data_IF_794466706029
#
_entry.id   IF_794466706029
#
_cell.length_a   1.000
_cell.length_b   1.000
_cell.length_c   1.000
_cell.angle_alpha   90.00
_cell.angle_beta   90.00
_cell.angle_gamma   90.00
#
_symmetry.space_group_name_H-M   'P 1'
#
loop_
_entity.id
_entity.type
_entity.pdbx_description
1 polymer ?
#
# COMPACT_ATOMS: atom_id res chain seq x y z
N UNK A 1 -41.33 18.35 -14.76
CA UNK A 1 -40.09 17.42 -14.82
C UNK A 1 -40.31 15.96 -13.44
N UNK A 2 -40.15 14.70 -14.73
CA UNK A 2 -40.59 14.02 -14.09
C UNK A 2 -39.80 13.81 -12.24
N UNK A 3 -40.74 12.91 -11.60
CA UNK A 3 -39.89 12.92 -10.26
C UNK A 3 -38.86 11.35 -10.67
N UNK A 4 -38.75 10.40 -10.97
CA UNK A 4 -38.18 9.52 -11.28
C UNK A 4 -36.48 10.19 -11.95
N UNK A 5 -36.86 10.99 -13.07
CA UNK A 5 -35.38 11.52 -13.28
C UNK A 5 -34.74 13.05 -12.20
N UNK A 6 -35.70 13.35 -10.90
CA UNK A 6 -35.03 13.79 -10.05
C UNK A 6 -34.32 12.77 -9.25
N UNK A 7 -35.15 11.94 -9.01
CA UNK A 7 -34.59 10.81 -7.71
C UNK A 7 -32.97 9.75 -8.63
N UNK A 8 -33.40 9.60 -9.52
CA UNK A 8 -31.86 9.17 -10.06
C UNK A 8 -30.81 9.81 -10.27
N UNK A 9 -31.00 11.22 -10.62
CA UNK A 9 -30.09 12.21 -10.81
C UNK A 9 -29.54 12.33 -9.69
N UNK A 10 -30.26 12.35 -7.98
CA UNK A 10 -29.74 12.55 -6.81
C UNK A 10 -29.09 11.28 -6.71
N UNK A 11 -29.83 10.19 -6.78
CA UNK A 11 -28.95 8.85 -6.18
C UNK A 11 -27.38 9.10 -6.76
N UNK A 12 -27.50 9.05 -8.25
CA UNK A 12 -26.00 9.36 -9.05
C UNK A 12 -25.41 10.12 -8.29
N UNK A 13 -25.70 11.73 -7.90
CA UNK A 13 -25.13 12.69 -7.16
C UNK A 13 -24.46 11.97 -6.11
N UNK A 14 -25.16 11.44 -5.36
CA UNK A 14 -25.28 11.11 -3.97
C UNK A 14 -23.56 9.70 -3.86
N UNK A 15 -24.04 8.67 -5.24
CA UNK A 15 -22.81 8.01 -5.43
C UNK A 15 -21.60 8.50 -5.49
N UNK A 16 -21.40 9.40 -6.92
CA UNK A 16 -20.39 9.91 -7.45
C UNK A 16 -19.58 11.15 -6.36
N UNK A 17 -20.37 11.49 -5.60
CA UNK A 17 -19.68 12.42 -4.16
C UNK A 17 -19.37 11.69 -3.06
N UNK A 18 -20.13 10.03 -2.85
CA UNK A 18 -19.22 9.14 -1.88
C UNK A 18 -17.86 8.69 -2.39
N UNK A 19 -18.10 8.15 -4.11
CA UNK A 19 -17.10 7.71 -4.63
C UNK A 19 -15.60 8.49 -4.70
N UNK A 20 -15.90 9.80 -4.76
CA UNK A 20 -14.86 11.15 -4.87
C UNK A 20 -14.48 11.28 -3.22
N UNK A 21 -14.90 11.55 -2.69
CA UNK A 21 -14.90 11.73 -1.48
C UNK A 21 -14.02 10.78 -0.75
N UNK A 22 -13.92 9.32 -1.10
CA UNK A 22 -13.41 8.34 -0.59
C UNK A 22 -12.30 7.74 -1.26
N UNK A 23 -12.20 8.45 -2.72
CA UNK A 23 -10.84 8.36 -3.64
C UNK A 23 -9.32 9.31 -3.02
N UNK A 24 -10.67 10.57 -3.10
CA UNK A 24 -9.36 11.57 -2.39
C UNK A 24 -9.19 12.09 -1.31
N UNK A 25 -9.51 11.66 0.03
CA UNK A 25 -10.02 11.78 0.98
C UNK A 25 -10.35 13.35 1.79
N UNK A 26 -10.78 13.92 0.14
CA UNK A 26 -11.26 15.95 0.82
C UNK A 26 -12.61 15.68 -0.04
N UNK A 27 -13.77 17.00 1.01
CA UNK A 27 -14.97 17.15 -0.04
C UNK A 27 -14.51 17.76 -0.64
N UNK A 28 -14.91 17.19 -2.33
CA UNK A 28 -14.80 17.78 -3.32
C UNK A 28 -16.52 18.74 -3.34
N UNK A 29 -16.89 19.77 -3.35
CA UNK A 29 -18.09 20.38 -3.56
C UNK A 29 -18.46 20.90 -4.82
N UNK A 30 -19.13 19.80 -5.21
CA UNK A 30 -19.66 20.18 -6.45
C UNK A 30 -21.51 20.92 -6.54
N UNK A 31 -21.09 21.97 -6.49
CA UNK A 31 -21.71 22.98 -6.72
C UNK A 31 -22.87 22.93 -7.99
N UNK A 32 -23.85 22.96 -8.09
CA UNK A 32 -25.04 22.86 -9.02
C UNK A 32 -25.60 23.84 -8.95
N UNK A 33 -25.72 25.13 -9.59
CA UNK A 33 -26.33 26.04 -9.67
C UNK A 33 -27.83 25.58 -10.76
N UNK A 34 -28.95 25.81 -10.39
CA UNK A 34 -30.01 25.23 -11.10
C UNK A 34 -30.46 26.87 -12.27
N UNK A 35 -29.49 28.11 -12.20
CA UNK A 35 -29.81 29.11 -12.54
C UNK A 35 -28.73 29.73 -13.42
N UNK A 36 -27.98 28.32 -14.40
CA UNK A 36 -27.16 28.75 -15.27
C UNK A 36 -27.07 27.83 -16.48
N UNK A 37 -28.35 27.29 -17.05
CA UNK A 37 -28.33 26.57 -18.02
C UNK A 37 -29.04 27.41 -19.12
N UNK A 38 -29.13 28.39 -19.03
CA UNK A 38 -30.48 29.28 -20.03
C UNK A 38 -29.42 29.70 -21.24
N UNK A 39 -28.06 29.65 -21.02
CA UNK A 39 -27.05 30.68 -22.26
C UNK A 39 -26.07 29.63 -22.66
N UNK A 40 -26.01 28.83 -23.30
CA UNK A 40 -24.89 28.47 -24.99
C UNK A 40 -24.01 28.08 -24.05
N UNK A 41 -23.50 26.44 -23.87
CA UNK A 41 -21.89 26.10 -23.47
C UNK A 41 -22.39 24.88 -24.08
N UNK A 42 -21.99 24.32 -24.95
CA UNK A 42 -22.31 23.48 -25.65
C UNK A 42 -22.38 21.98 -24.64
N UNK A 43 -23.72 21.12 -24.58
CA UNK A 43 -23.80 20.00 -23.93
C UNK A 43 -22.90 18.80 -24.52
N UNK A 44 -22.36 18.69 -25.36
CA UNK A 44 -22.05 17.53 -26.33
C UNK A 44 -20.47 17.59 -25.74
N UNK A 45 -19.94 18.63 -25.99
CA UNK A 45 -18.27 18.65 -25.27
C UNK A 45 -18.11 18.35 -23.53
N UNK A 46 -19.36 18.58 -22.76
CA UNK A 46 -19.31 18.28 -21.22
C UNK A 46 -19.95 17.14 -21.27
N UNK A 47 -20.09 16.15 -21.50
CA UNK A 47 -20.56 14.90 -21.83
C UNK A 47 -19.95 13.89 -21.92
N UNK A 48 -18.69 14.18 -23.17
CA UNK A 48 -17.40 13.72 -23.39
C UNK A 48 -16.27 13.86 -22.65
N UNK A 49 -16.34 15.10 -22.02
CA UNK A 49 -15.07 15.10 -20.77
C UNK A 49 -15.85 14.34 -19.71
N UNK A 50 -17.26 14.08 -19.35
CA UNK A 50 -17.74 13.48 -17.99
C UNK A 50 -17.81 12.33 -18.33
N UNK A 51 -17.84 11.52 -19.46
CA UNK A 51 -18.28 10.05 -20.30
C UNK A 51 -16.40 9.51 -19.80
N UNK A 52 -15.40 10.55 -20.54
CA UNK A 52 -14.06 9.66 -20.18
C UNK A 52 -13.61 10.14 -19.04
N UNK A 53 -14.30 10.78 -18.27
CA UNK A 53 -13.55 10.57 -16.80
C UNK A 53 -14.35 10.28 -15.62
N UNK A 54 -15.75 9.57 -15.83
CA UNK A 54 -15.76 8.47 -15.75
C UNK A 54 -15.55 7.19 -16.40
N UNK A 55 -15.24 6.90 -17.47
CA UNK A 55 -14.43 5.89 -17.66
C UNK A 55 -12.88 5.93 -17.31
N UNK A 56 -12.07 6.96 -16.81
CA UNK A 56 -10.87 7.01 -16.29
C UNK A 56 -11.11 6.68 -14.48
N UNK A 57 -12.06 7.19 -14.16
CA UNK A 57 -12.35 6.72 -12.37
C UNK A 57 -12.97 5.20 -12.59
N UNK A 58 -14.21 4.67 -13.33
CA UNK A 58 -14.39 3.52 -13.52
C UNK A 58 -13.00 2.61 -14.16
N UNK A 59 -11.98 2.78 -15.39
CA UNK A 59 -10.80 2.44 -15.25
C UNK A 59 -10.13 1.83 -13.58
N UNK A 60 -9.92 3.52 -13.35
CA UNK A 60 -9.45 3.45 -11.50
C UNK A 60 -10.16 2.45 -10.28
N UNK A 61 -11.38 2.50 -10.61
CA UNK A 61 -12.57 1.63 -9.92
C UNK A 61 -12.18 -0.13 -10.41
N UNK A 62 -12.48 0.14 -11.30
CA UNK A 62 -12.19 -1.53 -12.28
C UNK A 62 -10.64 -1.92 -11.37
N UNK A 63 -9.91 -1.23 -11.37
CA UNK A 63 -8.53 -1.64 -10.92
C UNK A 63 -8.25 -2.06 -9.40
N UNK A 64 -9.25 -2.26 -8.61
CA UNK A 64 -9.60 -2.88 -7.31
C UNK A 64 -9.37 -3.74 -6.77
N UNK A 65 -9.74 -4.70 -8.10
CA UNK A 65 -9.04 -5.46 -8.19
C UNK A 65 -7.48 -5.51 -8.53
N UNK A 66 -6.60 -6.51 -8.15
CA UNK A 66 -5.21 -6.56 -9.02
C UNK A 66 -5.96 -7.21 -10.71
N UNK A 67 -5.62 -6.79 -11.53
CA UNK A 67 -6.16 -7.25 -12.63
C UNK A 67 -5.35 -8.62 -13.17
N UNK A 68 -5.97 -9.66 -12.47
CA UNK A 68 -5.58 -10.73 -12.76
C UNK A 68 -4.71 -11.10 -13.84
N UNK A 69 -3.21 -11.28 -13.59
CA UNK A 69 -2.52 -11.83 -15.12
C UNK A 69 -2.57 -13.11 -15.20
N UNK A 70 -3.00 -13.51 -16.92
CA UNK A 70 -3.01 -15.17 -17.00
C UNK A 70 -1.78 -15.17 -18.21
N UNK A 71 -1.66 -16.09 -18.06
CA UNK A 71 -0.45 -16.95 -19.29
C UNK A 71 -1.10 -16.88 -20.58
N UNK A 72 -0.62 -15.87 -21.17
CA UNK A 72 -0.67 -16.18 -22.81
C UNK A 72 -1.11 -17.39 -23.33
N UNK A 73 -2.36 -18.12 -24.38
CA UNK A 73 -2.31 -19.31 -24.34
C UNK A 73 -1.11 -19.84 -25.84
N UNK A 74 -0.75 -20.97 -25.92
CA UNK A 74 0.59 -21.57 -26.40
C UNK A 74 1.81 -21.34 -25.45
N UNK A 75 1.95 -20.46 -24.51
CA UNK A 75 3.23 -20.61 -23.93
C UNK A 75 2.83 -21.87 -22.56
N UNK A 76 4.48 -22.68 -21.88
CA UNK A 76 4.31 -23.39 -21.14
C UNK A 76 4.79 -22.46 -19.99
N UNK A 77 4.67 -23.06 -18.26
CA UNK A 77 5.31 -22.46 -17.67
C UNK A 77 6.35 -22.56 -17.69
N UNK A 78 6.95 -23.53 -18.05
CA UNK A 78 8.88 -23.77 -18.30
C UNK A 78 9.19 -22.66 -19.31
N UNK A 79 8.60 -22.33 -20.29
CA UNK A 79 8.91 -21.32 -21.39
C UNK A 79 8.65 -19.86 -20.56
N UNK A 80 7.87 -19.84 -19.99
CA UNK A 80 7.75 -18.39 -19.60
C UNK A 80 8.78 -17.87 -18.45
N UNK A 81 9.32 -19.54 -17.87
CA UNK A 81 10.17 -19.02 -16.58
C UNK A 81 11.98 -18.48 -17.66
N UNK A 82 11.80 -19.36 -18.56
CA UNK A 82 13.38 -19.78 -19.42
C UNK A 82 13.25 -18.18 -20.13
N UNK A 83 12.18 -17.74 -20.38
CA UNK A 83 11.90 -16.37 -21.21
C UNK A 83 12.55 -15.29 -20.04
N UNK A 84 11.69 -14.93 -18.92
CA UNK A 84 12.44 -14.48 -17.93
C UNK A 84 13.55 -14.38 -17.28
N UNK A 85 13.80 -15.49 -17.36
CA UNK A 85 15.80 -15.89 -17.43
C UNK A 85 16.09 -15.29 -18.31
N UNK A 86 16.23 -15.53 -19.57
CA UNK A 86 17.12 -14.97 -21.13
C UNK A 86 16.80 -13.93 -20.91
N UNK A 87 15.80 -12.82 -20.74
CA UNK A 87 15.59 -11.37 -20.56
C UNK A 87 15.92 -11.01 -19.48
N UNK A 88 16.86 -11.21 -18.49
CA UNK A 88 17.21 -10.79 -17.09
C UNK A 88 16.18 -10.24 -16.38
N UNK A 89 15.12 -10.53 -16.51
CA UNK A 89 14.11 -10.55 -16.05
C UNK A 89 14.56 -10.45 -14.17
N UNK A 90 14.37 -9.49 -13.22
CA UNK A 90 14.63 -9.73 -11.57
C UNK A 90 13.19 -10.10 -11.33
N UNK A 91 12.66 -11.46 -11.09
CA UNK A 91 11.41 -11.78 -10.26
C UNK A 91 12.48 -13.30 -9.34
N UNK A 92 11.15 -13.32 -8.41
CA UNK A 92 10.85 -14.64 -7.54
C UNK A 92 9.27 -15.30 -7.63
N UNK A 93 9.47 -16.51 -6.87
CA UNK A 93 8.51 -16.94 -6.61
C UNK A 93 8.13 -16.90 -5.42
N UNK A 94 6.60 -16.40 -5.00
CA UNK A 94 7.10 -15.59 -3.34
C UNK A 94 7.06 -16.98 -2.32
N UNK A 95 5.81 -18.10 -2.64
CA UNK A 95 5.73 -19.20 -2.00
C UNK A 95 5.07 -20.69 -3.16
N UNK A 96 5.04 -22.07 -3.03
CA UNK A 96 4.76 -22.58 -3.23
C UNK A 96 5.16 -23.24 -4.68
N UNK A 97 6.46 -22.89 -4.50
CA UNK A 97 7.31 -23.08 -5.88
C UNK A 97 8.12 -24.59 -5.88
N UNK A 98 7.94 -25.14 -4.94
CA UNK A 98 8.18 -26.89 -4.96
C UNK A 98 7.71 -27.40 -5.97
N UNK A 99 6.37 -27.40 -6.26
CA UNK A 99 5.87 -27.84 -7.12
C UNK A 99 6.03 -27.34 -9.06
N UNK A 100 6.65 -26.68 -9.21
CA UNK A 100 6.74 -25.88 -10.34
C UNK A 100 7.37 -26.91 -11.67
N UNK A 101 6.94 -27.09 -12.60
CA UNK A 101 6.11 -26.12 -13.56
C UNK A 101 4.48 -26.64 -12.59
N UNK A 102 4.22 -28.15 -12.14
CA UNK A 102 2.94 -28.39 -11.50
C UNK A 102 2.21 -27.37 -10.91
N UNK A 103 1.20 -27.45 -11.48
CA UNK A 103 0.33 -26.32 -10.54
C UNK A 103 -1.29 -26.49 -10.55
N UNK A 104 -1.68 -27.12 -8.91
CA UNK A 104 -3.36 -27.22 -8.94
C UNK A 104 -3.88 -26.58 -9.49
N UNK A 105 -5.25 -27.22 -10.16
CA UNK A 105 -6.15 -26.83 -11.08
C UNK A 105 -7.32 -25.53 -10.22
N UNK A 106 -6.93 -24.04 -10.65
CA UNK A 106 -7.10 -23.26 -9.80
C UNK A 106 -6.36 -22.52 -8.91
N UNK A 107 -5.68 -22.57 -8.60
CA UNK A 107 -4.04 -21.82 -7.64
C UNK A 107 -3.67 -21.02 -8.41
N UNK A 108 -3.27 -19.76 -8.75
CA UNK A 108 -2.48 -18.52 -8.77
C UNK A 108 -0.91 -18.79 -8.53
N UNK A 109 0.06 -18.34 -9.07
CA UNK A 109 1.97 -17.91 -8.82
C UNK A 109 1.69 -17.06 -8.51
N UNK A 110 2.24 -16.34 -7.47
CA UNK A 110 2.64 -15.04 -6.94
C UNK A 110 3.73 -14.54 -7.26
N UNK A 111 4.29 -13.37 -8.19
CA UNK A 111 5.28 -13.16 -8.06
C UNK A 111 5.69 -11.94 -7.20
N UNK A 112 7.04 -11.54 -7.20
CA UNK A 112 7.42 -10.58 -7.11
C UNK A 112 8.79 -10.29 -7.92
N UNK A 113 8.76 -8.69 -8.55
CA UNK A 113 8.98 -8.35 -9.52
C UNK A 113 9.82 -6.79 -9.25
N UNK A 114 10.80 -6.84 -9.73
CA UNK A 114 11.30 -5.04 -9.86
C UNK A 114 10.85 -4.33 -11.15
N UNK A 115 10.80 -2.75 -10.34
CA UNK A 115 9.57 -1.92 -10.90
C UNK A 115 10.25 -2.25 -12.15
N UNK A 116 11.48 -1.73 -12.65
CA UNK A 116 11.88 -1.64 -13.82
C UNK A 116 11.74 -2.79 -15.05
N UNK A 117 11.27 -3.97 -14.65
CA UNK A 117 11.18 -5.17 -14.98
C UNK A 117 9.31 -5.67 -15.55
N UNK A 118 8.77 -5.02 -14.88
CA UNK A 118 7.10 -5.14 -14.94
C UNK A 118 6.51 -4.94 -16.35
N UNK A 119 7.18 -3.71 -17.38
CA UNK A 119 6.83 -3.83 -18.66
C UNK A 119 6.58 -4.87 -19.35
N UNK A 120 8.10 -5.79 -19.03
CA UNK A 120 8.55 -6.82 -19.90
C UNK A 120 7.71 -7.94 -19.98
N UNK A 121 6.85 -7.79 -18.96
CA UNK A 121 5.66 -9.52 -18.71
C UNK A 121 5.15 -8.98 -19.63
N UNK A 122 4.41 -7.95 -20.33
CA UNK A 122 3.01 -7.71 -21.07
C UNK A 122 3.15 -8.65 -22.73
N UNK A 123 4.57 -9.01 -22.68
CA UNK A 123 4.48 -9.56 -23.87
C UNK A 123 4.17 -11.38 -23.80
N UNK A 124 4.15 -11.63 -22.37
CA UNK A 124 3.64 -12.76 -21.90
C UNK A 124 2.25 -13.33 -21.53
N UNK A 125 2.39 -12.30 -19.71
CA UNK A 125 0.99 -12.24 -20.23
C UNK A 125 -0.25 -11.28 -20.31
N UNK A 126 -1.71 -11.59 -20.01
CA UNK A 126 -2.58 -11.18 -20.74
C UNK A 126 -3.84 -10.58 -19.07
N UNK A 127 -4.05 -9.94 -19.45
CA UNK A 127 -5.34 -8.93 -18.50
C UNK A 127 -6.84 -9.88 -18.57
N UNK A 128 -6.86 -10.86 -19.50
CA UNK A 128 -7.74 -11.79 -20.22
C UNK A 128 -7.29 -13.18 -20.18
N UNK A 129 -8.19 -14.04 -19.46
CA UNK A 129 -8.53 -15.36 -19.04
C UNK A 129 -8.83 -15.95 -20.13
N UNK A 130 -8.15 -17.08 -20.97
CA UNK A 130 -8.64 -17.62 -21.77
C UNK A 130 -8.68 -19.18 -21.17
N UNK A 131 -9.13 -20.10 -21.82
CA UNK A 131 -9.47 -21.75 -21.15
C UNK A 131 -8.03 -22.02 -20.62
N UNK A 132 -8.05 -22.45 -19.91
CA UNK A 132 -6.64 -23.48 -19.45
C UNK A 132 -5.67 -22.29 -18.56
N UNK A 133 -5.91 -20.86 -18.83
CA UNK A 133 -4.62 -20.03 -18.55
C UNK A 133 -4.19 -19.87 -17.18
N UNK A 134 -2.95 -20.09 -17.33
CA UNK A 134 -2.57 -20.15 -15.58
C UNK A 134 -2.66 -18.70 -14.91
N UNK A 135 -3.23 -18.78 -14.07
CA UNK A 135 -2.87 -17.32 -13.41
C UNK A 135 -1.91 -16.62 -12.25
N UNK A 136 -1.69 -15.65 -12.62
CA UNK A 136 -0.09 -14.99 -11.90
C UNK A 136 -1.26 -13.79 -10.99
N UNK A 137 -0.42 -13.43 -9.98
CA UNK A 137 -0.33 -12.63 -8.68
C UNK A 137 0.86 -11.59 -8.57
N UNK A 138 0.84 -10.74 -9.51
CA UNK A 138 1.95 -9.77 -9.91
C UNK A 138 2.10 -8.37 -8.73
N UNK A 139 3.57 -8.75 -7.72
CA UNK A 139 3.67 -7.53 -7.06
C UNK A 139 5.15 -6.79 -7.78
N UNK A 140 4.97 -5.59 -7.44
CA UNK A 140 6.27 -5.12 -7.44
C UNK A 140 7.26 -4.68 -5.94
N UNK A 141 8.51 -3.98 -6.07
CA UNK A 141 8.73 -3.38 -4.82
C UNK A 141 8.26 -2.34 -4.28
N UNK A 142 7.75 -1.14 -5.26
CA UNK A 142 7.34 -0.13 -4.62
C UNK A 142 5.90 -0.27 -4.71
N UNK A 143 4.99 -0.99 -4.94
CA UNK A 143 3.48 -0.96 -5.63
C UNK A 143 2.86 -0.39 -6.19
N UNK A 144 3.53 -0.67 -7.86
CA UNK A 144 3.05 0.48 -8.59
C UNK A 144 2.01 -0.15 -9.19
N UNK A 145 1.35 0.40 -9.80
CA UNK A 145 -0.32 0.51 -10.68
C UNK A 145 -0.17 -0.37 -11.88
N UNK A 146 -1.18 -1.15 -11.18
CA UNK A 146 -1.15 -2.77 -11.57
C UNK A 146 -0.37 -3.73 -11.40
N UNK A 147 0.40 -3.91 -10.11
CA UNK A 147 1.34 -4.84 -9.09
C UNK A 147 1.50 -4.66 -7.89
N UNK A 148 0.63 -3.88 -6.96
CA UNK A 148 0.27 -3.40 -5.80
C UNK A 148 -0.63 -4.51 -5.16
N UNK A 149 -0.44 -4.96 -3.60
CA UNK A 149 -0.92 -5.46 -2.58
C UNK A 149 -2.28 -4.63 -1.99
N UNK A 150 -3.48 -4.91 -2.33
CA UNK A 150 -5.20 -4.62 -2.06
C UNK A 150 -4.86 -2.99 -2.39
N UNK A 151 -5.49 -1.94 -1.70
CA UNK A 151 -6.19 -0.30 -2.51
C UNK A 151 -3.89 -0.09 -1.68
N UNK A 152 -3.07 0.07 -3.14
CA UNK A 152 -2.45 1.41 -3.01
C UNK A 152 -0.93 0.84 -2.04
N UNK A 153 -1.02 -0.58 -1.68
CA UNK A 153 0.29 -0.47 -1.10
C UNK A 153 1.38 -1.85 -1.56
N UNK A 154 2.50 -1.94 -1.59
CA UNK A 154 3.23 -2.70 -1.99
C UNK A 154 3.22 -3.96 -1.31
N UNK A 155 3.27 -5.24 -1.54
CA UNK A 155 3.36 -6.49 -0.82
C UNK A 155 4.02 -6.65 -0.03
N UNK A 156 5.03 -6.26 0.24
CA UNK A 156 5.84 -6.09 1.12
C UNK A 156 6.75 -4.51 1.94
N UNK A 157 7.41 -4.53 3.03
CA UNK A 157 7.91 -3.13 2.70
C UNK A 157 8.91 -2.72 1.66
N UNK A 158 9.57 -1.77 0.79
CA UNK A 158 10.72 -1.84 -0.16
C UNK A 158 11.95 -2.47 0.38
N UNK A 159 12.15 -1.76 1.64
CA UNK A 159 13.58 -2.96 1.68
C UNK A 159 13.29 -4.33 2.04
N UNK A 160 12.61 -5.16 1.94
CA UNK A 160 11.89 -6.41 2.47
C UNK A 160 11.87 -6.93 1.16
N UNK A 161 11.00 -6.21 -0.05
CA UNK A 161 11.32 -6.91 -1.37
C UNK A 161 12.94 -6.52 -1.95
N UNK A 162 13.25 -5.80 -1.89
CA UNK A 162 14.48 -5.44 -2.34
C UNK A 162 15.92 -6.64 -1.64
N UNK A 163 15.53 -7.05 -0.74
CA UNK A 163 16.22 -8.67 0.13
C UNK A 163 15.75 -9.01 -0.64
N UNK A 164 14.71 -10.09 -0.77
CA UNK A 164 13.87 -11.10 -1.74
C UNK A 164 15.09 -11.30 -2.82
N UNK A 165 14.45 -10.00 -3.80
CA UNK A 165 14.73 -9.83 -5.05
C UNK A 165 16.70 -9.88 -5.05
N UNK A 166 17.28 -9.47 -4.08
CA UNK A 166 19.01 -9.83 -4.18
C UNK A 166 19.59 -10.89 -3.92
N UNK A 167 18.80 -11.70 -2.66
CA UNK A 167 19.21 -12.97 -2.18
C UNK A 167 18.70 -14.12 -2.73
N UNK A 168 17.92 -13.75 -3.76
CA UNK A 168 16.80 -15.17 -4.52
C UNK A 168 17.40 -16.40 -5.00
N UNK A 169 17.58 -17.42 -4.92
CA UNK A 169 18.14 -18.64 -5.72
C UNK A 169 17.50 -18.91 -6.87
N UNK A 170 18.32 -19.41 -7.27
CA UNK A 170 17.50 -20.22 -8.50
C UNK A 170 17.71 -21.65 -8.31
N UNK A 171 16.34 -22.28 -8.32
CA UNK A 171 16.01 -23.75 -8.11
C UNK A 171 16.47 -24.73 -9.43
N UNK A 172 16.76 -25.99 -9.05
CA UNK A 172 16.84 -26.89 -10.50
C UNK A 172 15.99 -27.19 -11.35
N UNK A 173 14.51 -26.67 -11.17
CA UNK A 173 13.62 -26.40 -12.47
C UNK A 173 13.83 -24.75 -13.07
N UNK A 174 14.81 -24.17 -12.58
CA UNK A 174 15.12 -22.87 -13.29
C UNK A 174 14.40 -21.56 -12.68
N UNK A 175 13.76 -22.13 -11.86
CA UNK A 175 12.86 -20.65 -11.47
C UNK A 175 13.69 -20.25 -10.33
N UNK A 176 13.53 -18.71 -10.21
CA UNK A 176 14.24 -17.78 -8.69
C UNK A 176 12.87 -18.29 -7.54
N UNK A 177 13.43 -18.39 -6.48
CA UNK A 177 12.75 -18.65 -5.67
C UNK A 177 13.81 -18.20 -4.38
N UNK A 178 13.05 -17.43 -3.33
CA UNK A 178 13.58 -17.56 -1.81
C UNK A 178 14.15 -18.35 -1.43
N UNK A 179 15.56 -18.50 -0.54
CA UNK A 179 16.36 -19.37 0.33
C UNK A 179 15.58 -20.12 1.26
N UNK A 180 15.96 -20.92 1.92
CA UNK A 180 14.88 -21.39 3.00
C UNK A 180 14.88 -20.29 4.12
N UNK A 181 16.00 -19.44 4.59
CA UNK A 181 15.85 -18.70 5.86
C UNK A 181 14.53 -17.77 4.73
N UNK A 182 14.72 -16.93 3.68
CA UNK A 182 13.95 -15.74 3.27
C UNK A 182 12.55 -15.92 3.13
N UNK A 183 12.34 -17.51 2.76
CA UNK A 183 10.77 -18.40 2.60
C UNK A 183 10.41 -18.59 4.09
N UNK A 184 10.83 -18.94 4.76
CA UNK A 184 10.62 -19.28 6.52
C UNK A 184 10.02 -17.21 6.71
N UNK A 185 10.40 -16.69 6.40
CA UNK A 185 10.24 -15.28 6.99
C UNK A 185 9.44 -14.55 6.29
N UNK A 186 8.86 -14.56 4.63
CA UNK A 186 8.20 -13.95 3.55
C UNK A 186 6.76 -14.81 3.52
N UNK A 187 6.83 -16.04 4.18
CA UNK A 187 5.74 -17.15 4.50
C UNK A 187 5.01 -16.77 5.47
N UNK A 188 5.98 -16.28 7.14
CA UNK A 188 5.48 -16.08 7.77
C UNK A 188 4.87 -14.49 7.98
N UNK A 189 5.89 -13.55 7.16
CA UNK A 189 4.65 -12.42 6.58
C UNK A 189 3.36 -12.18 6.50
N UNK A 190 3.26 -13.24 5.73
CA UNK A 190 2.12 -13.33 4.71
C UNK A 190 1.05 -14.01 5.77
N UNK A 191 1.14 -15.05 6.50
CA UNK A 191 0.29 -15.92 7.36
C UNK A 191 0.14 -14.61 8.40
N UNK A 192 0.91 -13.84 8.95
CA UNK A 192 0.85 -12.94 9.96
C UNK A 192 -0.24 -11.62 9.66
N UNK A 193 0.64 -10.83 8.69
CA UNK A 193 -0.01 -9.87 8.44
C UNK A 193 -1.02 -9.77 6.72
N UNK A 194 -0.93 -10.59 5.96
CA UNK A 194 -2.17 -10.67 4.69
C UNK A 194 -2.97 -11.61 4.93
N UNK A 195 -3.17 -12.66 5.84
CA UNK A 195 -4.07 -13.39 5.90
C UNK A 195 -4.16 -13.65 7.45
N UNK A 196 -3.42 -12.92 8.35
CA UNK A 196 -3.73 -12.87 9.70
C UNK A 196 -4.51 -14.11 10.67
N UNK A 197 -5.85 -13.45 10.76
CA UNK A 197 -6.70 -14.82 11.42
C UNK A 197 -7.23 -16.00 10.53
N UNK A 198 -6.93 -15.45 9.43
CA UNK A 198 -7.41 -16.60 7.66
C UNK A 198 -6.26 -17.18 7.77
N UNK A 199 -5.04 -17.18 8.44
CA UNK A 199 -3.81 -18.06 7.91
C UNK A 199 -4.49 -19.67 8.66
N UNK A 200 -5.18 -19.57 9.68
CA UNK A 200 -5.27 -20.35 10.33
C UNK A 200 -4.87 -20.84 11.72
N UNK A 201 -3.49 -20.06 12.02
CA UNK A 201 -2.95 -19.96 13.29
C UNK A 201 -3.48 -19.01 14.60
N UNK A 202 -3.64 -20.13 15.98
CA UNK A 202 -4.27 -19.12 16.69
C UNK A 202 -4.08 -18.29 17.10
N UNK A 203 -4.32 -16.75 17.54
CA UNK A 203 -3.79 -15.77 18.09
C UNK A 203 -2.79 -15.80 19.06
N UNK A 204 -2.99 -16.62 19.82
CA UNK A 204 -2.13 -17.01 21.34
C UNK A 204 -2.04 -18.15 21.74
N UNK A 205 -1.43 -18.72 22.50
CA UNK A 205 -1.07 -20.28 22.52
C UNK A 205 -2.58 -21.01 23.15
N UNK A 206 -3.28 -20.18 23.86
CA UNK A 206 -4.29 -20.69 24.39
C UNK A 206 -6.09 -20.25 23.58
N UNK A 207 -5.81 -19.28 22.81
CA UNK A 207 -7.01 -18.90 21.28
C UNK A 207 -7.37 -20.25 20.95
N UNK A 208 -8.95 -20.36 21.07
CA UNK A 208 -9.47 -21.68 20.23
C UNK A 208 -10.06 -21.15 19.26
N UNK A 209 -10.16 -19.81 19.03
CA UNK A 209 -10.62 -19.00 17.78
C UNK A 209 -10.21 -18.37 17.07
N UNK A 210 -9.74 -19.50 16.04
CA UNK A 210 -9.20 -18.99 14.51
C UNK A 210 -10.08 -20.01 13.49
N UNK A 211 -9.27 -19.69 12.27
CA UNK A 211 -10.44 -20.08 11.19
C UNK A 211 -9.99 -21.63 10.89
N UNK A 212 -10.73 -22.37 10.99
CA UNK A 212 -10.79 -23.87 11.06
C UNK A 212 -10.45 -24.73 9.54
N UNK A 213 -10.58 -23.65 8.31
CA UNK A 213 -10.44 -23.83 7.06
C UNK A 213 -9.34 -22.94 6.55
N UNK A 214 -8.38 -22.80 6.44
CA UNK A 214 -7.35 -21.66 6.03
C UNK A 214 -7.42 -22.40 4.34
N UNK A 215 -6.90 -21.25 3.31
CA UNK A 215 -6.25 -22.21 1.99
C UNK A 215 -5.33 -22.55 2.27
N UNK A 216 -4.50 -23.06 2.33
CA UNK A 216 -3.45 -23.61 2.97
C UNK A 216 -3.07 -23.95 3.92
N UNK A 217 -2.55 -24.99 4.35
CA UNK A 217 -1.62 -25.44 6.08
C UNK A 217 -0.36 -24.79 6.24
N UNK A 218 -0.56 -23.65 6.25
CA UNK A 218 0.51 -22.42 6.63
C UNK A 218 1.94 -22.92 7.62
N UNK A 219 0.84 -23.61 8.68
CA UNK A 219 1.61 -24.05 9.75
C UNK A 219 2.96 -25.01 9.29
N UNK A 220 2.15 -26.40 8.69
CA UNK A 220 3.13 -27.31 8.43
C UNK A 220 4.20 -26.96 7.40
N UNK A 221 3.80 -25.92 6.80
CA UNK A 221 4.49 -25.28 5.39
C UNK A 221 5.60 -24.64 6.15
N UNK A 222 5.77 -23.72 6.96
CA UNK A 222 6.74 -23.11 8.15
C UNK A 222 7.43 -23.97 9.15
N UNK A 223 6.86 -25.15 9.19
CA UNK A 223 7.28 -26.15 10.30
C UNK A 223 8.62 -26.92 9.04
N UNK A 224 8.13 -27.25 8.18
CA UNK A 224 9.12 -28.03 7.18
C UNK A 224 10.39 -26.77 6.67
N UNK A 225 9.85 -25.55 6.29
CA UNK A 225 11.42 -24.75 6.12
C UNK A 225 11.84 -24.15 7.00
N UNK A 226 11.20 -24.11 8.76
CA UNK A 226 11.44 -23.76 9.78
C UNK A 226 12.99 -24.84 9.87
N UNK A 227 12.44 -26.12 9.84
CA UNK A 227 13.54 -27.20 10.04
C UNK A 227 14.89 -27.19 9.20
N UNK A 228 14.70 -26.50 7.87
CA UNK A 228 15.94 -26.22 7.11
C UNK A 228 16.74 -25.06 7.47
N UNK A 229 16.16 -24.09 7.89
CA UNK A 229 16.34 -22.65 8.18
C UNK A 229 16.77 -22.38 9.83
N UNK A 230 16.48 -23.69 10.17
CA UNK A 230 16.96 -23.14 11.94
C UNK A 230 15.78 -22.38 12.88
N UNK A 231 14.33 -22.05 11.98
CA UNK A 231 13.81 -21.18 12.75
C UNK A 231 13.08 -22.45 13.52
N UNK A 232 12.26 -22.13 14.61
CA UNK A 232 11.24 -22.60 15.85
C UNK A 232 9.94 -22.93 14.76
N UNK A 233 9.53 -23.90 15.06
CA UNK A 233 8.32 -24.47 15.35
C UNK A 233 7.28 -23.07 15.46
N UNK A 234 5.60 -22.34 14.57
CA UNK A 234 5.34 -21.27 14.93
C UNK A 234 4.09 -21.99 15.59
N UNK A 235 3.87 -21.16 16.92
CA UNK A 235 2.89 -22.32 17.66
C UNK A 235 1.66 -21.28 17.34
N UNK A 236 1.80 -19.92 17.00
CA UNK A 236 0.55 -18.45 17.22
C UNK A 236 0.79 -17.33 16.34
N UNK A 237 0.06 -16.66 16.03
CA UNK A 237 0.16 -15.60 15.23
C UNK A 237 0.97 -14.56 16.37
N UNK A 238 1.01 -14.72 17.60
CA UNK A 238 2.15 -13.78 18.35
C UNK A 238 3.49 -13.88 18.29
N UNK A 239 3.89 -15.31 18.56
CA UNK A 239 5.04 -15.74 18.19
C UNK A 239 5.88 -15.63 17.24
N UNK A 240 5.05 -15.73 15.48
CA UNK A 240 5.45 -15.45 14.76
C UNK A 240 5.82 -14.21 14.11
N UNK A 241 4.55 -13.21 14.62
CA UNK A 241 4.84 -11.72 14.76
C UNK A 241 6.29 -11.55 15.94
N UNK A 242 6.33 -11.91 17.03
CA UNK A 242 8.11 -11.46 17.14
C UNK A 242 9.05 -12.03 16.82
N UNK A 243 8.83 -12.92 15.78
CA UNK A 243 10.39 -14.17 15.23
C UNK A 243 9.87 -12.76 14.24
N UNK A 244 9.24 -12.95 13.69
CA UNK A 244 9.25 -11.10 12.47
C UNK A 244 9.85 -10.28 13.15
N UNK A 245 10.06 -9.63 14.35
CA UNK A 245 10.31 -8.55 14.74
C UNK A 245 11.92 -8.58 14.91
N UNK A 246 12.30 -9.67 15.62
CA UNK A 246 13.45 -9.87 15.91
C UNK A 246 14.71 -10.10 14.40
N UNK A 247 13.88 -10.45 13.72
CA UNK A 247 14.49 -10.82 12.50
C UNK A 247 14.07 -9.56 11.68
N UNK A 248 13.92 -8.51 11.58
CA UNK A 248 13.78 -6.94 11.09
C UNK A 248 12.92 -7.28 9.74
N UNK A 249 12.00 -8.45 10.14
CA UNK A 249 10.88 -8.55 9.00
C UNK A 249 9.32 -8.22 9.49
N UNK A 250 9.19 -8.01 10.80
CA UNK A 250 7.63 -6.86 11.04
C UNK A 250 7.66 -5.13 9.97
N UNK A 251 7.00 -5.70 9.68
CA UNK A 251 6.53 -3.95 8.71
C UNK A 251 6.23 -2.83 10.08
N UNK A 252 6.89 -1.92 9.16
CA UNK A 252 6.86 -0.51 10.14
C UNK A 252 5.29 0.11 10.29
N UNK A 253 4.88 0.31 11.57
CA UNK A 253 3.74 1.06 12.40
C UNK A 253 2.12 1.42 11.68
N UNK A 254 3.13 2.03 10.50
CA UNK A 254 1.75 2.26 9.53
C UNK A 254 1.73 1.66 8.34
N UNK A 255 2.45 1.07 8.26
CA UNK A 255 2.53 -0.35 6.99
C UNK A 255 1.78 -1.29 7.78
N UNK A 256 1.86 -1.62 8.83
CA UNK A 256 1.11 -2.79 9.68
C UNK A 256 -0.71 -2.16 10.30
N UNK A 257 -0.89 -1.02 10.35
CA UNK A 257 -1.73 -0.36 10.47
C UNK A 257 -2.92 -0.31 9.56
N UNK A 258 -2.21 -0.30 8.09
CA UNK A 258 -2.73 -0.18 6.59
C UNK A 258 -2.96 -2.05 6.49
N UNK A 259 -2.42 -2.44 6.82
CA UNK A 259 -2.65 -3.76 6.38
C UNK A 259 -3.47 -4.24 7.50
N UNK A 260 -3.50 -4.59 8.34
CA UNK A 260 -4.78 -4.37 9.82
C UNK A 260 -6.24 -4.21 8.91
N UNK A 261 -6.38 -3.34 8.39
CA UNK A 261 -7.57 -2.31 7.87
C UNK A 261 -8.05 -3.66 7.81
N UNK A 262 -9.88 -3.31 8.22
CA UNK A 262 -11.35 -3.92 8.13
C UNK A 262 -10.83 -5.90 7.35
N UNK A 263 -9.70 -6.44 8.02
CA UNK A 263 -9.33 -7.88 7.85
C UNK A 263 -9.26 -8.66 9.31
N UNK A 264 -8.42 -8.03 10.28
CA UNK A 264 -7.91 -8.71 11.62
C UNK A 264 -8.33 -8.21 12.08
N UNK A 265 -8.85 -8.51 13.27
CA UNK A 265 -9.34 -7.59 15.00
C UNK A 265 -8.36 -7.48 15.21
N UNK A 266 -7.35 -8.72 15.89
CA UNK A 266 -6.16 -9.14 16.31
C UNK A 266 -5.14 -8.15 16.09
N UNK A 267 -4.67 -7.70 14.63
CA UNK A 267 -4.00 -6.56 14.26
C UNK A 267 -4.22 -5.02 14.59
N UNK A 268 -6.22 -4.84 14.46
CA UNK A 268 -6.17 -3.84 14.88
C UNK A 268 -6.65 -3.57 16.33
N UNK A 269 -6.12 -4.42 17.10
CA UNK A 269 -5.90 -4.24 18.67
C UNK A 269 -4.39 -4.08 19.11
N UNK A 270 -3.44 -4.43 17.83
CA UNK A 270 -1.75 -4.24 18.01
C UNK A 270 -1.81 -3.22 17.70
N UNK A 271 -2.22 -2.51 16.34
CA UNK A 271 -1.74 -1.23 15.93
C UNK A 271 -3.12 -0.54 15.58
N UNK A 272 -3.67 -0.14 17.01
CA UNK A 272 -5.23 0.71 16.98
C UNK A 272 -5.16 1.58 16.30
N UNK A 273 -6.44 2.32 15.77
CA UNK A 273 -6.39 3.44 14.88
C UNK A 273 -6.30 4.93 15.24
N UNK A 274 -6.70 5.11 16.38
CA UNK A 274 -6.36 6.06 17.16
C UNK A 274 -5.68 5.39 18.84
N UNK A 275 -4.55 6.67 18.71
CA UNK A 275 -3.73 6.34 19.62
C UNK A 275 -4.44 6.56 21.50
N UNK A 276 -5.48 6.81 21.29
CA UNK A 276 -6.94 7.23 22.65
C UNK A 276 -6.63 6.20 23.50
N UNK A 277 -6.71 5.05 23.15
CA UNK A 277 -6.36 3.84 24.25
C UNK A 277 -4.88 4.10 24.44
N UNK A 278 -4.04 4.44 23.82
CA UNK A 278 -2.58 4.41 24.51
C UNK A 278 -2.48 5.87 25.25
N UNK A 279 -2.76 6.83 25.13
CA UNK A 279 -2.66 8.19 25.70
C UNK A 279 -3.78 8.22 26.97
N UNK A 280 -4.80 6.91 27.00
CA UNK A 280 -5.60 7.26 27.95
C UNK A 280 -5.16 6.73 29.23
N UNK A 281 -4.00 5.90 28.87
CA UNK A 281 -3.23 5.45 30.17
C UNK A 281 -1.95 5.92 30.14
N UNK A 282 -1.82 6.98 29.76
CA UNK A 282 -0.34 7.91 29.73
C UNK A 282 -0.24 9.11 29.78
N UNK A 283 -0.37 9.78 31.43
CA UNK A 283 -0.62 11.04 31.91
C UNK A 283 0.04 11.82 30.72
N UNK A 284 -0.88 12.54 29.88
CA UNK A 284 -0.28 13.80 29.29
C UNK A 284 1.08 14.69 29.59
N UNK A 285 1.93 15.29 28.42
CA UNK A 285 1.97 16.37 27.81
C UNK A 285 1.15 16.86 26.67
N UNK A 286 0.28 17.64 26.61
CA UNK A 286 -0.62 18.23 25.34
C UNK A 286 -0.08 18.27 24.24
N UNK A 287 1.92 18.22 24.17
CA UNK A 287 2.89 18.15 23.27
C UNK A 287 2.79 17.17 22.23
N UNK A 288 2.94 17.31 21.19
CA UNK A 288 2.70 16.40 19.86
C UNK A 288 4.03 16.89 19.25
N UNK A 289 4.62 15.70 18.68
CA UNK A 289 5.75 15.65 18.05
C UNK A 289 5.70 14.99 16.68
N UNK A 290 5.71 16.48 15.71
CA UNK A 290 5.79 16.00 14.07
C UNK A 290 7.12 15.94 13.84
N UNK A 291 6.95 15.23 12.48
CA UNK A 291 8.01 14.98 11.61
C UNK A 291 7.51 15.20 10.27
N UNK A 292 8.29 15.83 9.85
CA UNK A 292 8.18 16.92 8.73
C UNK A 292 9.16 16.64 7.04
N UNK A 293 9.03 15.40 6.40
CA UNK A 293 10.13 14.96 5.05
C UNK A 293 9.51 15.94 4.42
N UNK A 294 10.80 16.88 3.97
CA UNK A 294 11.15 17.70 2.47
C UNK A 294 10.91 16.69 1.17
N UNK A 295 10.49 16.56 0.11
CA UNK A 295 11.01 15.72 -1.12
C UNK A 295 11.94 16.57 -2.22
N UNK A 296 12.66 15.98 -2.35
CA UNK A 296 13.85 16.46 -3.67
C UNK A 296 12.97 17.09 -4.28
N UNK A 297 12.42 17.12 -4.87
CA UNK A 297 11.41 18.71 -6.03
C UNK A 297 11.35 19.58 -5.35
N UNK A 298 10.85 19.74 -4.17
CA UNK A 298 10.31 21.14 -3.45
C UNK A 298 12.50 21.68 -2.84
N UNK A 299 13.29 21.25 -2.60
CA UNK A 299 14.78 21.40 -2.65
C UNK A 299 15.22 22.22 -3.65
N UNK A 300 14.64 21.36 -4.90
CA UNK A 300 15.43 21.56 -5.84
C UNK A 300 14.82 23.46 -6.56
N UNK A 301 13.36 23.32 -5.73
CA UNK A 301 13.10 25.10 -6.40
C UNK A 301 12.97 25.93 -5.24
N UNK A 302 14.05 25.45 -4.29
CA UNK A 302 14.14 26.27 -3.42
C UNK A 302 12.84 26.72 -2.25
N UNK A 303 12.51 25.44 -2.19
CA UNK A 303 10.88 25.82 -1.13
C UNK A 303 11.49 25.72 0.65
N UNK A 304 12.55 25.55 0.82
CA UNK A 304 12.47 24.96 2.05
C UNK A 304 12.31 26.10 3.38
N UNK A 305 12.11 27.15 3.22
CA UNK A 305 12.09 28.30 3.61
C UNK A 305 10.67 28.54 3.67
N UNK A 306 9.79 28.75 2.96
CA UNK A 306 8.52 28.53 2.63
C UNK A 306 7.82 27.60 3.43
N UNK A 307 8.64 26.30 3.62
CA UNK A 307 8.02 25.53 4.03
C UNK A 307 8.33 25.40 6.26
N UNK A 308 9.30 26.04 6.13
CA UNK A 308 9.68 26.29 7.21
C UNK A 308 9.13 27.23 7.96
N UNK A 309 8.85 28.40 7.08
CA UNK A 309 7.44 29.54 7.94
C UNK A 309 5.99 29.15 8.09
N UNK A 310 5.68 28.22 7.08
CA UNK A 310 4.34 27.41 6.65
C UNK A 310 4.46 26.44 8.16
N UNK A 311 5.23 25.83 8.30
CA UNK A 311 5.46 24.86 9.64
C UNK A 311 4.95 26.27 10.93
N UNK A 312 5.95 26.86 11.13
CA UNK A 312 5.88 27.77 12.17
C UNK A 312 4.46 28.55 12.24
N UNK A 313 4.12 29.32 10.79
CA UNK A 313 2.98 30.07 11.06
C UNK A 313 1.56 28.95 11.69
N UNK A 314 1.38 27.94 11.86
CA UNK A 314 0.85 26.73 12.03
C UNK A 314 0.84 26.19 13.15
N UNK A 315 1.89 27.29 14.37
CA UNK A 315 1.95 26.87 15.81
C UNK A 315 2.90 26.13 16.36
N UNK A 316 3.94 25.48 15.17
CA UNK A 316 4.76 24.42 15.94
C UNK A 316 5.94 25.28 15.64
N UNK A 317 6.70 24.78 16.20
CA UNK A 317 7.97 24.72 17.41
C UNK A 317 8.94 24.57 16.73
N UNK A 318 9.97 24.65 15.72
CA UNK A 318 10.92 23.82 15.35
C UNK A 318 12.45 22.94 15.88
N UNK A 319 12.11 21.98 16.29
CA UNK A 319 13.13 21.46 16.99
C UNK A 319 14.93 21.06 16.05
N UNK A 320 14.24 20.29 15.22
CA UNK A 320 15.03 20.18 14.34
C UNK A 320 14.78 20.59 12.75
N UNK A 321 15.67 20.97 12.16
CA UNK A 321 16.02 21.61 10.54
C UNK A 321 17.17 20.83 9.93
N UNK A 322 17.35 20.44 9.09
CA UNK A 322 18.26 19.25 8.72
C UNK A 322 18.10 18.84 7.28
N UNK A 323 19.34 18.78 6.50
CA UNK A 323 19.55 18.18 5.32
C UNK A 323 19.60 16.62 5.55
N UNK A 324 19.18 15.95 5.14
CA UNK A 324 19.08 14.65 4.95
C UNK A 324 20.60 13.75 4.49
N UNK A 325 21.62 13.40 4.99
CA UNK A 325 22.31 12.67 4.08
C UNK A 325 21.92 11.73 3.34
N UNK A 326 22.60 11.30 2.04
CA UNK A 326 22.23 10.33 1.24
C UNK A 326 21.92 8.84 1.51
N UNK A 327 22.37 8.48 2.95
CA UNK A 327 22.18 6.95 3.33
C UNK A 327 20.68 7.14 4.40
N UNK A 328 20.67 8.27 5.04
CA UNK A 328 19.28 8.58 5.51
C UNK A 328 18.44 9.11 4.64
N UNK A 329 18.83 9.54 3.67
CA UNK A 329 17.62 9.60 2.22
C UNK A 329 17.41 8.02 1.95
N UNK A 330 18.23 7.52 1.72
CA UNK A 330 17.97 5.87 1.16
C UNK A 330 16.73 5.15 2.25
N UNK A 331 17.21 5.19 4.01
CA UNK A 331 16.62 4.56 4.70
C UNK A 331 15.17 4.86 4.84
N UNK A 332 15.15 6.54 4.43
CA UNK A 332 13.67 6.90 4.80
C UNK A 332 13.04 6.85 2.99
N UNK A 333 13.44 6.85 2.30
CA UNK A 333 13.07 6.26 0.95
C UNK A 333 12.49 4.80 0.58
N UNK A 334 12.90 3.85 1.81
CA UNK A 334 12.91 2.45 1.42
C UNK A 334 12.00 2.09 3.02
N UNK A 335 12.17 2.56 4.13
CA UNK A 335 11.74 2.02 5.33
C UNK A 335 10.26 2.89 5.35
N UNK A 336 10.20 3.97 4.98
CA UNK A 336 8.70 5.09 4.89
C UNK A 336 7.84 5.15 4.07
N UNK A 337 6.73 4.80 4.62
CA UNK A 337 5.75 5.04 3.91
C UNK A 337 5.61 3.65 2.64
N UNK A 338 5.73 2.40 2.72
CA UNK A 338 6.40 0.87 2.49
C UNK A 338 7.52 0.82 1.07
N UNK A 339 8.18 2.56 0.70
CA UNK A 339 9.28 2.99 -0.51
C UNK A 339 8.36 3.53 -1.28
N UNK A 340 7.27 3.99 -1.09
CA UNK A 340 6.85 4.23 -2.31
C UNK A 340 6.49 6.03 -2.44
N UNK A 341 7.86 6.54 -2.96
CA UNK A 341 7.92 7.70 -3.22
C UNK A 341 7.71 8.81 -4.64
N UNK A 342 7.16 7.77 -5.22
CA UNK A 342 6.58 8.31 -6.74
C UNK A 342 5.96 9.39 -6.83
N UNK A 343 5.26 10.01 -7.83
CA UNK A 343 4.75 10.93 -8.63
C UNK A 343 3.10 10.43 -7.56
N UNK A 344 3.48 11.35 -7.06
CA UNK A 344 1.76 11.72 -6.48
C UNK A 344 0.46 12.25 -7.52
N UNK A 345 -0.33 12.40 -7.05
CA UNK A 345 -1.89 12.57 -7.91
C UNK A 345 -1.19 14.21 -8.37
N UNK A 346 -0.75 15.26 -8.04
CA UNK A 346 -0.40 16.40 -8.00
C UNK A 346 0.64 16.64 -9.02
N UNK A 347 0.30 17.97 -9.71
CA UNK A 347 1.14 18.39 -10.91
C UNK A 347 2.68 18.27 -10.18
N UNK A 348 2.88 18.67 -9.41
CA UNK A 348 4.47 18.57 -9.14
C UNK A 348 4.06 17.61 -7.51
N UNK A 349 4.87 16.86 -7.43
CA UNK A 349 4.72 15.76 -7.13
C UNK A 349 6.06 14.57 -6.91
N UNK A 350 6.72 14.23 -5.96
CA UNK A 350 7.35 13.42 -6.11
C UNK A 350 8.78 13.27 -5.34
N UNK A 351 10.31 12.79 -5.85
CA UNK A 351 11.16 12.69 -5.46
C UNK A 351 11.61 11.77 -4.21
N UNK A 352 12.89 11.33 -3.62
CA UNK A 352 13.14 10.84 -2.53
C UNK A 352 13.14 11.59 -1.46
N UNK A 353 12.86 11.70 0.11
CA UNK A 353 12.95 12.61 1.21
C UNK A 353 14.38 13.15 1.41
N UNK A 354 14.55 14.71 1.15
CA UNK A 354 15.83 14.97 1.57
C UNK A 354 16.61 15.93 2.53
N UNK A 355 14.88 16.18 3.03
CA UNK A 355 15.15 17.49 4.07
C UNK A 355 14.34 17.27 5.27
N UNK A 356 14.56 16.93 6.46
CA UNK A 356 13.68 16.75 7.93
C UNK A 356 13.48 17.64 8.46
N UNK A 357 12.25 18.41 8.91
CA UNK A 357 11.91 19.22 10.17
C UNK A 357 11.01 18.31 11.46
N UNK A 358 11.80 18.35 12.69
CA UNK A 358 10.78 17.82 13.88
C UNK A 358 10.33 18.72 14.29
N UNK A 359 9.29 18.79 14.60
CA UNK A 359 8.33 19.94 15.35
C UNK A 359 7.73 19.88 16.49
N UNK A 360 7.39 20.58 17.79
CA UNK A 360 6.65 20.21 19.02
C UNK A 360 5.41 21.45 18.31
N UNK A 361 4.26 20.53 18.64
CA UNK A 361 2.91 21.45 18.80
C UNK A 361 2.77 21.48 20.45
N UNK A 362 2.90 22.36 21.43
CA UNK A 362 2.75 22.34 22.58
C UNK A 362 1.25 22.33 23.08
N UNK A 363 0.44 23.00 22.31
CA UNK A 363 -1.10 22.86 22.37
C UNK A 363 -1.86 22.47 21.20
N UNK A 364 -1.83 21.30 20.33
CA UNK A 364 -2.27 20.96 19.65
C UNK A 364 -3.98 20.92 19.78
N UNK A 365 -4.61 22.24 18.69
CA UNK A 365 -6.08 21.47 18.72
C UNK A 365 -6.90 20.16 19.06
N UNK A 366 -8.19 20.18 19.07
CA UNK A 366 -8.56 19.14 19.03
C UNK A 366 -9.30 19.03 17.43
N UNK A 367 -9.09 17.22 17.49
CA UNK A 367 -8.96 17.53 16.06
C UNK A 367 -10.36 17.37 15.69
N UNK A 368 -11.30 18.00 14.05
CA UNK A 368 -12.64 18.02 14.00
C UNK A 368 -13.20 16.63 13.85
N UNK A 369 -14.04 16.24 14.16
CA UNK A 369 -14.94 14.90 13.87
C UNK A 369 -15.10 14.46 12.31
N UNK A 370 -14.84 15.11 11.83
CA UNK A 370 -15.29 15.13 10.50
C UNK A 370 -13.97 14.59 9.67
N UNK A 371 -12.93 15.34 10.05
CA UNK A 371 -11.38 15.13 9.43
C UNK A 371 -11.04 13.84 10.18
N UNK A 372 -11.50 13.58 11.68
CA UNK A 372 -10.81 12.39 12.50
C UNK A 372 -11.64 10.80 11.19
N UNK A 373 -12.80 11.25 10.85
CA UNK A 373 -13.49 9.89 10.19
C UNK A 373 -12.44 9.97 8.92
N UNK A 374 -11.79 10.63 8.45
CA UNK A 374 -11.49 11.05 6.68
C UNK A 374 -9.71 10.46 7.33
N UNK A 375 -9.22 10.70 8.36
CA UNK A 375 -7.92 10.26 8.67
C UNK A 375 -7.78 9.88 10.28
N UNK A 376 -8.36 8.81 10.27
CA UNK A 376 -8.63 7.87 11.44
C UNK A 376 -7.09 7.93 12.63
N UNK A 377 -6.08 8.09 11.89
CA UNK A 377 -4.75 7.91 12.57
C UNK A 377 -4.21 9.35 12.26
N UNK A 378 -5.00 10.41 12.39
CA UNK A 378 -4.54 11.72 12.55
C UNK A 378 -4.74 12.00 14.28
N UNK A 379 -3.13 12.02 14.42
CA UNK A 379 -3.49 12.99 16.33
C UNK A 379 -3.35 14.23 16.50
N UNK A 380 -2.64 15.23 15.09
CA UNK A 380 -2.33 16.35 15.59
C UNK A 380 -2.83 17.50 13.99
N UNK A 381 -3.81 17.71 13.99
CA UNK A 381 -4.42 18.43 12.89
C UNK A 381 -4.16 19.51 12.15
N UNK A 382 -2.98 20.54 12.78
CA UNK A 382 -1.89 21.14 12.24
C UNK A 382 -1.16 20.84 11.60
N UNK A 383 -0.75 19.18 11.35
CA UNK A 383 -0.18 18.59 10.27
C UNK A 383 -0.96 18.13 9.02
N UNK A 384 -1.99 18.30 9.40
CA UNK A 384 -2.76 18.40 7.43
C UNK A 384 -3.56 19.59 7.00
N UNK A 385 -3.16 21.03 8.29
CA UNK A 385 -3.38 22.40 7.40
C UNK A 385 -2.22 22.76 7.26
N UNK A 386 -1.23 22.06 7.71
CA UNK A 386 0.76 22.55 6.94
C UNK A 386 0.35 22.13 5.32
N UNK A 387 0.37 20.59 5.30
CA UNK A 387 0.02 19.82 4.25
C UNK A 387 -0.71 20.80 2.52
N UNK A 388 -2.36 21.19 3.48
CA UNK A 388 -2.68 22.03 2.59
C UNK A 388 -2.37 23.31 2.54
N UNK A 389 -2.42 24.35 3.30
CA UNK A 389 -1.56 25.59 2.77
C UNK A 389 -0.63 25.32 1.88
N UNK A 390 0.14 24.29 2.23
CA UNK A 390 1.52 24.02 0.97
C UNK A 390 1.05 23.58 -0.25
N UNK A 391 0.23 22.81 -0.43
CA UNK A 391 -0.19 22.51 -1.40
C UNK A 391 -1.02 23.35 -2.37
N UNK A 392 -1.95 24.23 -1.84
CA UNK A 392 -2.59 25.05 -2.66
C UNK A 392 -1.34 26.36 -2.74
N UNK A 393 -0.54 26.45 -2.22
CA UNK A 393 0.98 27.59 -2.68
C UNK A 393 1.36 26.80 -3.69
N UNK A 394 1.82 25.93 -3.69
CA UNK A 394 2.76 25.03 -4.86
C UNK A 394 2.14 24.58 -5.98
N UNK A 395 0.71 24.29 -6.05
CA UNK A 395 -0.34 23.39 -7.15
C UNK A 395 -1.00 24.06 -7.79
N UNK A 396 -0.93 25.46 -8.05
CA UNK A 396 -1.91 26.70 -7.90
C UNK A 396 -1.72 26.72 -9.71
#
# INVERSE_FOLDING_TARGET
MNRFHYHFLTATKRLLRWALNRMFGEKIAIYFSPLRWANGLDLQRASSLKARFLEQAMRCWRSHDQPRRYLKPGNSLADFFSAMNADGIRYLVLRWFESLPDVQPGEDIDLLIADEDIAKLEKWLSPHQTNNSQLFDIYSVSGISGAQFRIALPYFPAHLSGELLRKRVQLPNGVFAPDARLHWLSLGFHAVYHKAEKSGFPVAADDRKFAQNPDHDYQRALEKIGEKAGFPVPNNLTDLDKTLFEHNWAPPVDFARKLAENHSPWLLKKYPRSDAAFWENNQHTDACVSVFLVREWAQKHNLIDLIRKTIERQGFEIVLDAALTENQQEIAATRLRGGNWNRGPYPVCGGRPVWCFVALDQTPPEIPGKLQKQLPFLNNPNTFWVKQSLRDAINT
#
